data_IF_453072513280
#
_entry.id   IF_453072513280
#
_cell.length_a   1.000
_cell.length_b   1.000
_cell.length_c   1.000
_cell.angle_alpha   90.00
_cell.angle_beta   90.00
_cell.angle_gamma   90.00
#
_symmetry.space_group_name_H-M   'P 1'
#
loop_
_entity.id
_entity.type
_entity.pdbx_description
1 polymer ?
#
# COMPACT_ATOMS: atom_id res chain seq x y z
N UNK A 1 -10.83 12.83 -36.82
CA UNK A 1 -11.14 11.58 -36.21
C UNK A 1 -10.60 12.28 -34.84
N UNK A 2 -11.53 12.69 -33.61
CA UNK A 2 -11.09 12.67 -32.42
C UNK A 2 -10.53 11.64 -31.77
N UNK A 3 -9.32 11.47 -31.34
CA UNK A 3 -9.02 10.45 -30.38
C UNK A 3 -9.53 10.74 -29.20
N UNK A 4 -10.31 9.81 -28.43
CA UNK A 4 -10.88 9.53 -27.18
C UNK A 4 -9.83 9.91 -26.08
N UNK A 5 -9.45 10.71 -25.92
CA UNK A 5 -9.01 11.27 -24.57
C UNK A 5 -9.25 10.73 -22.90
N UNK A 6 -9.80 9.51 -23.50
CA UNK A 6 -10.24 8.82 -22.00
C UNK A 6 -8.87 8.34 -21.46
N UNK A 7 -8.86 8.44 -19.99
CA UNK A 7 -7.58 8.03 -19.54
C UNK A 7 -7.75 7.04 -19.23
N UNK A 8 -6.18 6.10 -19.51
CA UNK A 8 -5.84 4.97 -19.65
C UNK A 8 -5.15 4.67 -18.36
N UNK A 9 -5.14 3.10 -18.47
CA UNK A 9 -4.30 2.22 -17.56
C UNK A 9 -2.63 2.82 -17.35
N UNK A 10 -2.39 2.98 -16.40
CA UNK A 10 -0.80 3.53 -15.79
C UNK A 10 -0.26 2.23 -15.39
N UNK A 11 0.66 1.70 -16.47
CA UNK A 11 1.68 0.37 -16.00
C UNK A 11 3.39 1.16 -16.04
N UNK A 12 4.05 1.17 -14.64
CA UNK A 12 5.15 1.37 -14.33
C UNK A 12 6.25 0.66 -14.40
N UNK A 13 5.62 -1.06 -14.10
CA UNK A 13 5.91 -1.87 -14.32
C UNK A 13 5.48 -2.65 -15.32
N UNK A 14 5.96 -3.66 -16.32
CA UNK A 14 5.30 -4.22 -17.21
C UNK A 14 5.93 -5.56 -17.65
N UNK A 15 5.63 -6.73 -16.42
CA UNK A 15 5.58 -7.71 -16.49
C UNK A 15 4.57 -8.99 -17.21
N UNK A 16 4.18 -10.04 -17.58
CA UNK A 16 3.01 -10.81 -17.51
C UNK A 16 2.60 -11.28 -16.08
N UNK A 17 2.92 -11.41 -15.60
CA UNK A 17 2.75 -11.58 -14.39
C UNK A 17 1.87 -10.78 -13.69
N UNK A 18 2.30 -9.60 -13.86
CA UNK A 18 1.61 -8.29 -13.39
C UNK A 18 0.31 -8.56 -14.09
N UNK A 19 0.59 -8.40 -15.11
CA UNK A 19 -0.85 -8.04 -16.03
C UNK A 19 -1.66 -9.06 -16.04
N UNK A 20 -1.43 -10.04 -15.89
CA UNK A 20 -2.35 -11.27 -15.61
C UNK A 20 -3.28 -11.02 -14.12
N UNK A 21 -2.71 -10.72 -13.05
CA UNK A 21 -3.05 -10.22 -11.72
C UNK A 21 -3.77 -9.00 -12.13
N UNK A 22 -3.93 -8.02 -13.10
CA UNK A 22 -4.13 -6.73 -12.35
C UNK A 22 -5.83 -6.81 -13.37
N UNK A 23 -5.74 -7.68 -15.18
CA UNK A 23 -6.70 -8.20 -15.70
C UNK A 23 -7.95 -9.48 -14.71
N UNK A 24 -7.32 -9.91 -13.40
CA UNK A 24 -8.01 -10.94 -12.43
C UNK A 24 -8.30 -9.64 -11.86
N UNK A 25 -8.02 -8.86 -11.20
CA UNK A 25 -9.00 -7.78 -10.62
C UNK A 25 -9.65 -7.00 -11.23
N UNK A 26 -9.60 -6.74 -12.69
CA UNK A 26 -10.57 -6.26 -12.96
C UNK A 26 -11.96 -6.82 -13.35
N UNK A 27 -11.36 -8.13 -13.32
CA UNK A 27 -12.76 -8.95 -13.61
C UNK A 27 -13.49 -9.27 -12.50
N UNK A 28 -12.46 -9.55 -11.42
CA UNK A 28 -13.45 -9.47 -10.16
C UNK A 28 -13.94 -7.99 -9.26
N UNK A 29 -13.46 -7.08 -9.85
CA UNK A 29 -14.26 -6.18 -9.40
C UNK A 29 -15.68 -5.56 -10.42
N UNK A 30 -15.33 -6.02 -11.66
CA UNK A 30 -16.68 -6.06 -12.24
C UNK A 30 -18.12 -6.66 -11.92
N UNK A 31 -17.84 -8.08 -11.54
CA UNK A 31 -18.62 -8.72 -10.53
C UNK A 31 -18.77 -8.72 -9.38
N UNK A 32 -18.04 -8.28 -8.17
CA UNK A 32 -18.28 -8.18 -7.23
C UNK A 32 -17.70 -7.11 -6.60
N UNK A 33 -19.13 -6.97 -5.93
CA UNK A 33 -18.77 -4.46 -5.13
C UNK A 33 -18.84 -4.60 -3.98
N UNK A 34 -18.65 -5.75 -3.17
CA UNK A 34 -18.61 -6.01 -1.75
C UNK A 34 -17.50 -5.83 -1.44
N UNK A 35 -16.38 -5.18 -0.84
CA UNK A 35 -14.89 -5.46 -0.61
C UNK A 35 -14.79 -6.28 -0.07
N UNK A 36 -15.21 -6.74 1.39
CA UNK A 36 -14.55 -8.06 1.90
C UNK A 36 -14.77 -9.27 0.88
N UNK A 37 -16.24 -9.77 -0.14
CA UNK A 37 -15.55 -10.41 -0.95
C UNK A 37 -14.77 -11.14 -1.83
N UNK A 38 -14.80 -9.38 -2.26
CA UNK A 38 -13.61 -9.17 -3.50
C UNK A 38 -12.49 -8.92 -3.29
N UNK A 39 -12.06 -9.01 -2.18
CA UNK A 39 -10.88 -9.59 -1.47
C UNK A 39 -11.04 -11.24 -0.79
N UNK A 40 -11.38 -11.44 -1.05
CA UNK A 40 -11.90 -12.88 -0.96
C UNK A 40 -11.61 -13.52 -1.66
N UNK A 41 -11.96 -13.16 -3.20
CA UNK A 41 -12.01 -13.84 -4.73
C UNK A 41 -10.56 -13.48 -5.25
N UNK A 42 -10.36 -12.20 -4.40
CA UNK A 42 -8.46 -11.97 -5.31
C UNK A 42 -7.50 -12.65 -4.54
N UNK A 43 -7.54 -13.28 -3.16
CA UNK A 43 -6.29 -13.79 -2.51
C UNK A 43 -5.43 -14.87 -2.91
N UNK A 44 -6.49 -15.83 -3.85
CA UNK A 44 -5.65 -16.80 -4.34
C UNK A 44 -4.60 -16.22 -5.75
N UNK A 45 -5.31 -15.48 -6.31
CA UNK A 45 -3.90 -14.56 -7.35
C UNK A 45 -3.43 -13.42 -6.71
N UNK A 46 -3.68 -13.07 -5.80
CA UNK A 46 -2.36 -12.54 -5.15
C UNK A 46 -1.54 -13.25 -4.29
N UNK A 47 -2.19 -14.32 -3.48
CA UNK A 47 -0.60 -15.51 -3.14
C UNK A 47 0.01 -15.82 -4.17
N UNK A 48 -0.17 -16.47 -5.79
CA UNK A 48 0.63 -16.65 -6.75
C UNK A 48 1.39 -15.46 -7.22
N UNK A 49 0.86 -14.09 -6.87
CA UNK A 49 1.86 -13.03 -7.56
C UNK A 49 2.62 -12.81 -6.40
N UNK A 50 3.02 -13.25 -4.81
CA UNK A 50 3.75 -13.02 -4.19
C UNK A 50 4.82 -14.31 -4.25
N UNK A 51 4.53 -15.93 -4.60
CA UNK A 51 5.15 -16.72 -4.76
C UNK A 51 5.52 -16.40 -6.38
N UNK A 52 5.84 -15.99 -7.25
CA UNK A 52 6.51 -15.07 -8.57
C UNK A 52 7.65 -14.50 -8.19
N UNK A 53 8.63 -15.18 -7.48
CA UNK A 53 10.33 -13.96 -7.27
C UNK A 53 10.25 -13.00 -8.98
N UNK A 54 10.19 -13.49 -9.97
CA UNK A 54 10.55 -12.95 -11.10
C UNK A 54 9.92 -11.61 -11.56
N UNK A 55 8.50 -11.32 -11.12
CA UNK A 55 7.78 -10.15 -11.99
C UNK A 55 8.12 -9.29 -11.71
N UNK A 56 8.72 -8.62 -10.69
CA UNK A 56 9.12 -7.44 -9.70
C UNK A 56 10.45 -6.59 -10.21
N UNK A 57 10.44 -6.04 -11.39
CA UNK A 57 11.83 -5.54 -11.98
C UNK A 57 12.66 -4.58 -10.61
N UNK A 58 13.91 -4.81 -10.56
CA UNK A 58 14.99 -4.29 -9.71
C UNK A 58 15.17 -2.95 -8.86
N UNK A 59 14.14 -2.12 -10.07
CA UNK A 59 14.27 -0.72 -10.27
C UNK A 59 13.14 -0.20 -8.94
N UNK A 60 12.37 -1.11 -9.01
CA UNK A 60 11.41 -0.89 -8.10
C UNK A 60 11.20 -1.44 -6.79
N UNK A 61 12.74 -2.17 -6.27
CA UNK A 61 12.61 -3.40 -5.22
C UNK A 61 14.20 -2.88 -4.27
N UNK A 62 14.49 -1.56 -4.50
CA UNK A 62 15.74 -0.77 -3.86
C UNK A 62 15.15 0.06 -3.03
N UNK A 63 15.86 0.28 -1.62
CA UNK A 63 15.50 1.93 -0.76
C UNK A 63 15.56 3.19 -1.31
N UNK A 64 14.87 3.88 -1.20
CA UNK A 64 14.83 4.98 -1.88
C UNK A 64 15.18 6.43 -0.85
N UNK A 65 16.25 6.77 -1.39
CA UNK A 65 16.95 7.71 0.43
C UNK A 65 16.31 9.54 0.18
N UNK A 66 15.51 9.57 -0.85
CA UNK A 66 14.61 10.80 -0.77
C UNK A 66 13.65 10.69 -0.28
N UNK A 67 12.99 9.87 0.14
CA UNK A 67 11.42 9.25 0.66
C UNK A 67 10.54 10.49 1.57
N UNK A 68 9.73 10.54 1.05
CA UNK A 68 8.42 11.32 2.05
C UNK A 68 8.42 10.49 3.38
N UNK A 69 8.63 9.41 3.15
CA UNK A 69 8.09 8.57 4.95
C UNK A 69 9.54 8.49 5.39
N UNK A 70 10.43 8.98 4.82
CA UNK A 70 12.46 9.02 5.35
C UNK A 70 12.70 7.44 5.64
N UNK A 71 13.56 7.29 6.37
CA UNK A 71 14.48 6.18 6.57
C UNK A 71 15.04 5.40 5.55
N UNK A 72 14.97 5.73 4.18
CA UNK A 72 15.37 5.42 3.08
C UNK A 72 13.90 4.44 2.09
N UNK A 73 13.00 4.63 3.08
CA UNK A 73 11.54 3.75 2.68
C UNK A 73 11.40 4.09 1.25
N UNK A 74 11.66 2.81 0.12
CA UNK A 74 10.92 3.11 -1.31
C UNK A 74 9.68 2.31 -1.71
N UNK A 75 8.15 3.56 -2.35
CA UNK A 75 7.32 3.33 -2.40
C UNK A 75 7.18 3.80 -3.53
N UNK A 76 7.09 2.75 -4.88
CA UNK A 76 7.25 2.69 -6.04
C UNK A 76 5.93 2.18 -6.54
N UNK A 77 5.28 2.97 -7.02
CA UNK A 77 3.83 2.56 -8.00
C UNK A 77 4.11 1.82 -9.52
N UNK A 78 3.64 0.75 -9.33
CA UNK A 78 3.67 -0.51 -9.86
C UNK A 78 2.60 -0.32 -11.40
N UNK A 79 1.29 0.05 -10.65
CA UNK A 79 0.29 0.17 -11.76
C UNK A 79 -0.96 0.89 -10.74
N UNK A 80 -1.82 1.70 -11.73
CA UNK A 80 -2.53 2.81 -11.79
C UNK A 80 -3.96 2.69 -12.27
N UNK A 81 -4.99 2.75 -11.80
CA UNK A 81 -6.11 2.57 -12.47
C UNK A 81 -6.24 4.06 -13.69
N UNK A 82 -7.05 4.17 -14.23
CA UNK A 82 -7.30 5.15 -15.57
C UNK A 82 -8.13 6.12 -14.55
N UNK A 83 -9.18 5.72 -13.35
CA UNK A 83 -9.95 6.51 -12.51
C UNK A 83 -9.27 6.89 -11.18
N UNK A 84 -8.11 6.22 -10.65
CA UNK A 84 -7.13 6.57 -10.07
C UNK A 84 -7.69 5.68 -8.46
N UNK A 85 -8.79 4.65 -8.82
CA UNK A 85 -9.99 4.34 -8.00
C UNK A 85 -9.03 2.96 -7.31
N UNK A 86 -7.81 2.23 -7.73
CA UNK A 86 -7.07 0.94 -7.86
C UNK A 86 -5.98 1.55 -7.80
N UNK A 87 -4.90 1.18 -6.89
CA UNK A 87 -3.43 0.91 -7.54
C UNK A 87 -2.72 -0.05 -6.99
N UNK A 88 -1.55 -0.27 -7.17
CA UNK A 88 -0.77 -1.44 -7.19
C UNK A 88 0.77 -0.97 -6.55
N UNK A 89 1.47 -0.59 -5.71
CA UNK A 89 2.81 -0.67 -5.34
C UNK A 89 3.46 -1.22 -4.42
N UNK A 90 5.04 -1.60 -4.81
CA UNK A 90 5.84 -1.82 -3.93
C UNK A 90 6.47 -0.84 -2.69
N UNK A 91 6.65 -1.70 -1.48
CA UNK A 91 7.16 -0.77 -0.42
C UNK A 91 8.68 -1.44 0.09
N UNK A 92 9.42 -1.10 0.09
CA UNK A 92 10.55 -1.18 0.25
C UNK A 92 11.11 -0.85 1.73
N UNK A 93 11.08 -1.42 2.62
CA UNK A 93 11.78 -0.33 4.02
C UNK A 93 13.48 -1.69 4.54
N UNK A 94 14.10 -0.28 4.19
CA UNK A 94 15.56 -0.99 4.77
C UNK A 94 15.47 -1.97 5.97
N UNK A 95 16.52 -2.41 6.47
CA UNK A 95 16.73 -3.39 7.29
C UNK A 95 17.09 -2.34 8.77
N UNK A 96 15.96 -2.73 9.99
CA UNK A 96 16.00 -2.16 10.78
C UNK A 96 15.20 -0.75 11.04
N UNK A 97 14.36 -0.47 9.79
CA UNK A 97 13.84 0.50 9.59
C UNK A 97 12.04 0.37 9.84
N UNK A 98 11.55 1.70 10.42
CA UNK A 98 10.06 1.33 10.37
C UNK A 98 9.23 2.50 9.41
N UNK A 99 7.80 1.58 9.10
CA UNK A 99 7.73 3.28 8.47
C UNK A 99 6.99 4.53 9.44
N UNK A 100 5.99 5.33 9.63
CA UNK A 100 5.32 5.94 10.57
C UNK A 100 4.33 5.29 10.28
N UNK A 101 3.47 5.79 11.90
CA UNK A 101 1.91 4.88 12.13
C UNK A 101 1.25 5.30 11.36
N UNK A 102 0.69 5.01 10.35
CA UNK A 102 -0.42 5.40 9.25
C UNK A 102 -1.63 4.76 9.01
N UNK A 103 -2.79 5.19 8.46
CA UNK A 103 -3.44 4.78 7.78
C UNK A 103 -3.82 4.82 6.04
N UNK A 104 -4.46 3.80 5.38
CA UNK A 104 -4.77 3.71 4.19
C UNK A 104 -5.58 4.15 3.90
N UNK A 105 -7.15 4.66 4.58
CA UNK A 105 -8.25 5.07 4.18
C UNK A 105 -8.87 3.89 3.21
N UNK A 106 -8.56 2.73 2.99
CA UNK A 106 -8.81 2.10 1.73
C UNK A 106 -8.87 0.13 1.91
N UNK A 107 -9.63 -0.07 1.09
CA UNK A 107 -9.71 -1.89 1.23
C UNK A 107 -8.58 -1.87 0.19
N UNK A 108 -7.90 -3.20 0.96
CA UNK A 108 -6.81 -4.14 0.13
C UNK A 108 -6.15 -4.91 0.95
N UNK A 109 -5.11 -5.68 -0.33
CA UNK A 109 -4.62 -6.74 0.06
C UNK A 109 -3.50 -6.01 0.03
N UNK A 110 -2.53 -6.83 1.20
CA UNK A 110 -0.86 -6.42 1.46
C UNK A 110 -0.22 -7.79 1.73
N UNK A 111 1.00 -7.74 1.09
CA UNK A 111 1.75 -9.38 1.14
C UNK A 111 3.28 -9.14 1.17
N UNK A 112 3.49 -9.74 1.99
CA UNK A 112 5.36 -9.63 1.98
C UNK A 112 5.97 -10.54 0.74
N UNK A 113 6.77 -9.78 -0.17
CA UNK A 113 7.47 -10.15 -1.31
C UNK A 113 8.50 -10.64 -0.88
N UNK A 114 9.28 -10.03 0.32
CA UNK A 114 10.93 -10.52 0.29
C UNK A 114 10.92 -10.22 2.07
N UNK A 115 12.22 -11.06 2.17
CA UNK A 115 11.87 -10.74 3.63
C UNK A 115 11.33 -10.83 4.88
N UNK A 116 11.90 -10.31 5.96
CA UNK A 116 10.58 -10.41 7.29
C UNK A 116 10.23 -9.00 7.81
N UNK A 117 9.16 -8.59 8.12
CA UNK A 117 8.25 -7.91 8.80
C UNK A 117 7.92 -7.74 9.88
N UNK A 118 7.99 -7.03 11.19
CA UNK A 118 6.83 -7.06 12.19
C UNK A 118 5.77 -5.87 12.12
N UNK A 119 4.92 -6.42 12.08
CA UNK A 119 3.76 -5.24 11.81
C UNK A 119 3.48 -5.10 13.32
N UNK A 120 2.87 -3.67 13.29
CA UNK A 120 2.12 -3.09 14.74
C UNK A 120 0.61 -2.64 14.50
N UNK A 121 -0.27 -3.27 14.88
CA UNK A 121 -1.55 -2.74 14.64
C UNK A 121 -2.57 -2.35 15.28
N UNK A 122 -2.71 -0.88 15.13
CA UNK A 122 -3.32 0.23 16.13
C UNK A 122 -5.03 0.22 16.31
N UNK A 123 -5.82 0.64 17.01
CA UNK A 123 -7.34 0.82 17.17
C UNK A 123 -6.94 2.20 17.46
N UNK A 124 -8.07 2.94 16.97
CA UNK A 124 -8.07 4.15 17.57
C UNK A 124 -9.71 4.13 18.73
N UNK A 125 -9.07 4.75 19.73
CA UNK A 125 -10.39 4.36 20.67
C UNK A 125 -10.63 5.77 21.36
N UNK A 126 -10.45 7.18 21.11
CA UNK A 126 -10.91 8.40 21.08
C UNK A 126 -10.15 9.31 20.22
N UNK A 127 -10.69 10.73 20.65
CA UNK A 127 -10.18 11.59 19.24
C UNK A 127 -11.00 11.58 17.74
N UNK A 128 -10.59 12.43 17.01
CA UNK A 128 -10.84 12.73 15.79
C UNK A 128 -9.51 12.99 14.90
N UNK A 129 -9.03 12.35 14.12
CA UNK A 129 -7.86 12.33 13.36
C UNK A 129 -7.56 13.31 12.45
N UNK A 130 -8.70 13.62 11.68
CA UNK A 130 -9.10 15.11 11.06
C UNK A 130 -8.79 16.65 11.83
N UNK A 131 -8.78 16.38 13.06
CA UNK A 131 -8.61 17.04 13.72
C UNK A 131 -7.04 17.33 14.58
N UNK A 132 -6.72 16.55 14.23
CA UNK A 132 -4.86 16.11 15.02
C UNK A 132 -5.08 15.44 16.65
N UNK A 133 -6.28 14.90 16.84
CA UNK A 133 -6.50 14.31 17.76
C UNK A 133 -6.39 12.66 17.93
N UNK A 134 -5.77 11.83 18.62
CA UNK A 134 -6.24 10.25 17.84
C UNK A 134 -5.43 9.63 19.12
N UNK A 135 -5.87 9.00 19.85
CA UNK A 135 -5.82 8.19 21.18
C UNK A 135 -5.82 6.28 20.40
N UNK A 136 -4.55 5.92 20.60
CA UNK A 136 -4.38 4.89 19.57
C UNK A 136 -3.83 3.58 20.57
N UNK A 137 -4.44 2.27 21.09
CA UNK A 137 -3.82 1.04 21.58
C UNK A 137 -3.40 -0.02 20.67
N UNK A 138 -2.11 -0.39 21.18
CA UNK A 138 -1.97 -1.55 20.09
C UNK A 138 -2.52 -2.54 20.41
N UNK A 139 -3.38 -3.54 19.14
CA UNK A 139 -4.50 -3.91 19.46
C UNK A 139 -3.36 -5.40 19.24
N UNK A 140 -2.71 -5.58 17.99
CA UNK A 140 -2.04 -6.65 17.54
C UNK A 140 -0.36 -6.44 17.42
N UNK A 141 0.21 -7.52 17.40
CA UNK A 141 1.66 -7.67 16.78
C UNK A 141 2.07 -9.25 16.15
N UNK A 142 2.84 -8.78 15.27
CA UNK A 142 2.41 -9.95 14.26
C UNK A 142 4.22 -10.24 13.73
N UNK A 143 4.95 -11.34 13.53
CA UNK A 143 5.64 -11.19 12.65
C UNK A 143 5.19 -11.64 10.83
N UNK A 144 5.28 -11.19 10.05
CA UNK A 144 5.27 -11.65 8.72
C UNK A 144 6.80 -12.21 7.63
N UNK A 145 6.05 -13.26 7.33
CA UNK A 145 7.43 -14.02 6.26
C UNK A 145 7.30 -13.66 4.59
N UNK A 146 8.06 -13.89 3.93
CA UNK A 146 7.68 -13.77 2.60
C UNK A 146 6.52 -14.71 2.20
N UNK A 147 5.95 -14.87 1.22
CA UNK A 147 4.82 -14.79 0.93
C UNK A 147 3.12 -15.00 1.94
N UNK A 148 3.46 -14.23 2.97
CA UNK A 148 2.28 -13.96 3.64
C UNK A 148 1.60 -13.02 3.38
N UNK A 149 0.13 -12.69 3.67
CA UNK A 149 -0.46 -11.57 3.25
C UNK A 149 -2.17 -11.60 4.32
N UNK A 150 -2.22 -10.23 3.76
CA UNK A 150 -4.08 -10.12 4.87
C UNK A 150 -4.21 -9.09 4.20
N UNK A 151 -6.02 -9.07 4.54
CA UNK A 151 -6.70 -8.22 4.14
C UNK A 151 -6.69 -7.19 4.69
N UNK A 152 -6.70 -5.80 4.09
CA UNK A 152 -7.07 -4.39 4.32
C UNK A 152 -8.78 -3.99 4.77
N UNK A 153 -9.39 -3.70 5.41
CA UNK A 153 -10.97 -3.72 5.80
C UNK A 153 -11.17 -2.46 6.28
N UNK A 154 -10.70 -0.88 6.08
CA UNK A 154 -10.99 -0.04 6.92
C UNK A 154 -12.57 -0.18 7.68
N UNK A 155 -13.11 0.35 9.23
CA UNK A 155 -11.91 0.88 9.70
C UNK A 155 -10.77 -0.20 10.70
N UNK A 156 -11.18 -1.08 10.73
CA UNK A 156 -10.40 -2.66 11.50
C UNK A 156 -9.14 -2.58 10.56
N UNK A 157 -8.49 -2.79 11.33
CA UNK A 157 -6.76 -2.93 11.17
C UNK A 157 -5.93 -2.72 10.27
N UNK A 158 -6.54 -0.74 10.01
CA UNK A 158 -6.04 0.09 9.10
C UNK A 158 -4.93 1.04 9.31
N UNK A 159 -4.78 1.21 10.74
CA UNK A 159 -3.36 2.04 11.21
C UNK A 159 -2.55 1.04 11.28
N UNK A 160 -1.52 0.74 11.11
CA UNK A 160 -0.14 0.25 11.48
C UNK A 160 0.74 1.02 11.52
N UNK A 161 2.21 0.23 11.65
CA UNK A 161 3.65 0.09 11.49
C UNK A 161 4.16 -0.74 11.00
N UNK A 162 4.48 -0.92 10.27
CA UNK A 162 5.73 -2.11 9.82
C UNK A 162 6.96 -2.04 9.92
N UNK A 163 7.83 -2.73 10.74
CA UNK A 163 9.35 -2.45 10.90
C UNK A 163 10.01 -3.93 10.07
N UNK A 164 11.38 -3.67 9.40
CA UNK A 164 11.82 -4.89 9.04
C UNK A 164 12.92 -5.39 9.75
N UNK A 165 12.57 -6.64 10.32
CA UNK A 165 13.18 -7.29 11.09
C UNK A 165 14.03 -8.31 10.43
N UNK A 166 14.10 -8.66 9.02
CA UNK A 166 15.14 -9.18 8.23
C UNK A 166 16.74 -8.12 8.42
N UNK A 167 17.64 -9.23 8.07
CA UNK A 167 18.75 -8.33 7.92
C UNK A 167 19.31 -7.70 6.59
N UNK A 168 18.51 -7.93 5.72
CA UNK A 168 17.95 -7.08 4.41
C UNK A 168 16.94 -6.39 4.67
N UNK A 169 16.85 -5.08 3.00
CA UNK A 169 15.24 -4.18 2.99
C UNK A 169 14.11 -5.82 2.69
N UNK A 170 13.18 -5.47 3.42
CA UNK A 170 12.06 -6.23 3.10
C UNK A 170 11.22 -5.57 2.70
N UNK A 171 10.57 -6.50 1.18
CA UNK A 171 9.73 -6.05 0.50
C UNK A 171 8.11 -6.36 0.48
N UNK A 172 7.58 -5.06 0.61
CA UNK A 172 6.15 -6.06 0.51
C UNK A 172 5.23 -4.92 -0.47
N UNK A 173 3.99 -6.08 -1.16
CA UNK A 173 2.99 -5.63 -2.26
C UNK A 173 1.97 -5.08 -1.80
N UNK A 174 1.25 -4.31 -2.47
CA UNK A 174 -0.02 -3.46 -1.74
C UNK A 174 -0.98 -3.06 -2.90
N UNK A 175 -2.06 -3.96 -3.31
CA UNK A 175 -3.22 -3.68 -3.61
C UNK A 175 -4.28 -3.00 -2.91
N UNK A 176 -4.52 -1.16 -3.34
CA UNK A 176 -5.12 -0.68 -2.46
C UNK A 176 -6.35 0.07 -3.57
N UNK A 177 -7.87 0.10 -2.82
CA UNK A 177 -8.42 0.68 -3.59
C UNK A 177 -8.76 2.09 -3.65
N UNK A 178 -7.75 2.91 -3.42
CA UNK A 178 -7.08 4.39 -3.55
C UNK A 178 -5.96 4.21 -4.04
N UNK A 179 -5.65 5.64 -4.45
CA UNK A 179 -4.05 6.14 -5.23
C UNK A 179 -3.40 6.64 -3.39
N UNK A 180 -3.15 5.59 -3.38
CA UNK A 180 -2.34 5.10 -2.04
C UNK A 180 -1.26 6.19 -1.76
N UNK A 181 -0.63 6.33 -2.82
CA UNK A 181 0.46 7.45 -2.52
C UNK A 181 0.24 8.81 -2.77
N UNK A 182 -0.62 9.04 -3.46
CA UNK A 182 -1.20 10.69 -3.69
C UNK A 182 -2.91 11.13 -2.61
N UNK A 183 -3.02 10.34 -2.03
CA UNK A 183 -4.13 10.78 -0.93
C UNK A 183 -4.14 10.98 0.12
N UNK A 184 -4.70 12.41 0.57
CA UNK A 184 -4.49 12.77 1.98
C UNK A 184 -4.90 11.91 2.77
N UNK A 185 -4.31 11.56 4.07
CA UNK A 185 -4.77 10.34 5.05
C UNK A 185 -3.43 11.03 6.35
N UNK A 186 -4.01 10.33 7.40
CA UNK A 186 -2.62 10.40 8.37
C UNK A 186 -1.83 9.85 8.48
N UNK A 187 -0.52 10.46 9.77
CA UNK A 187 0.29 9.84 10.33
C UNK A 187 -0.29 9.86 11.78
N UNK A 188 0.37 9.17 12.60
CA UNK A 188 0.01 9.10 13.98
C UNK A 188 1.37 9.14 14.93
N UNK A 189 0.98 10.14 16.28
CA UNK A 189 2.17 9.82 17.13
C UNK A 189 1.52 8.99 18.40
N UNK A 190 1.80 7.42 18.70
CA UNK A 190 0.77 7.24 19.40
C UNK A 190 0.86 7.64 21.11
N UNK A 191 2.19 8.09 21.17
CA UNK A 191 2.71 8.22 22.70
C UNK A 191 2.40 9.82 23.03
N UNK A 192 1.95 10.44 22.17
CA UNK A 192 1.20 11.87 22.30
C UNK A 192 -0.08 11.96 21.96
N UNK A 193 -0.56 10.82 21.40
CA UNK A 193 -1.99 10.58 21.11
C UNK A 193 -2.35 11.73 20.61
N UNK A 194 -1.53 12.26 18.89
CA UNK A 194 -1.74 12.85 17.89
C UNK A 194 -1.96 12.07 16.66
N UNK A 195 -2.16 12.76 15.67
CA UNK A 195 -2.09 12.53 14.21
C UNK A 195 -2.44 13.96 13.50
N UNK A 196 -1.59 13.79 12.35
CA UNK A 196 -1.35 14.51 11.21
C UNK A 196 -1.63 14.13 10.32
N UNK A 197 -1.94 15.18 8.95
CA UNK A 197 -2.55 15.04 7.02
C UNK A 197 -1.34 14.46 7.53
N UNK A 198 -1.38 13.49 6.36
CA UNK A 198 0.04 12.39 6.03
C UNK A 198 -0.08 12.53 4.17
N UNK A 199 0.76 12.16 3.60
CA UNK A 199 1.18 12.05 1.80
C UNK A 199 2.28 11.49 1.93
N UNK A 200 2.35 9.62 1.78
CA UNK A 200 3.59 9.06 1.10
C UNK A 200 4.24 9.89 0.10
N UNK A 201 3.44 9.95 -0.98
CA UNK A 201 3.87 9.85 -2.30
C UNK A 201 4.43 8.32 -2.76
N UNK A 202 4.67 8.65 -3.88
CA UNK A 202 5.87 7.67 -5.13
C UNK A 202 7.35 7.82 -5.33
N UNK A 203 8.09 6.93 -5.23
CA UNK A 203 9.74 7.31 -5.32
C UNK A 203 10.09 7.31 -6.72
N UNK A 204 9.10 6.74 -7.60
CA UNK A 204 8.82 7.07 -8.86
C UNK A 204 8.05 7.90 -9.88
N UNK A 205 6.90 8.33 -9.29
CA UNK A 205 5.65 9.21 -10.14
C UNK A 205 5.61 10.64 -8.86
N UNK A 206 5.63 11.79 -9.57
CA UNK A 206 4.69 12.95 -8.89
C UNK A 206 3.51 12.91 -8.58
N UNK A 207 2.89 13.32 -7.19
CA UNK A 207 1.24 13.64 -7.31
C UNK A 207 0.95 14.84 -7.82
N UNK A 208 0.00 14.64 -8.71
CA UNK A 208 -0.40 16.04 -9.23
C UNK A 208 -1.21 16.36 -8.54
N UNK A 209 -1.45 17.33 -8.02
CA UNK A 209 -2.77 18.12 -7.29
C UNK A 209 -4.04 18.26 -8.17
N UNK A 210 -5.14 17.83 -8.26
CA UNK A 210 -6.20 18.31 -8.95
C UNK A 210 -7.12 20.11 -9.59
N UNK A 211 -5.77 20.13 -8.24
CA UNK A 211 -6.78 22.25 -8.12
C UNK A 211 -6.20 23.10 -9.36
N UNK A 212 -5.17 22.65 -10.09
CA UNK A 212 -4.23 23.69 -11.38
C UNK A 212 -4.92 23.25 -12.81
N UNK A 213 -6.24 22.69 -13.25
CA UNK A 213 -6.91 22.22 -14.43
C UNK A 213 -7.96 22.93 -14.56
#
# INVERSE_FOLDING_TARGET
MRVSDKPEDEYYADSQGLRRFIDTVHARRSATKEPAALLDELKPAFGQLLEDQSWLPAEFAEPYLASGMGGGIGQYLLYRSADKSLTLFSLVVPAGSSTPVHDHLAWGLVGLYRGEQREEVFSLERGDPDKGDAGLRLAEERDLHTGEFYALLPPDGDIHRVTTISPEASISIHLLGNDAGCVVRHSYEPEASRSASFRSGYSNVDCVDEEMA
#
